data_IF_557279216499
#
_entry.id   IF_557279216499
#
_cell.length_a   1.000
_cell.length_b   1.000
_cell.length_c   1.000
_cell.angle_alpha   90.00
_cell.angle_beta   90.00
_cell.angle_gamma   90.00
#
_symmetry.space_group_name_H-M   'P 1'
#
loop_
_entity.id
_entity.type
_entity.pdbx_description
1 polymer ?
#
# COMPACT_ATOMS: atom_id res chain seq x y z
N UNK A 1 45.15 32.10 -11.30
CA UNK A 1 46.58 32.36 -11.30
C UNK A 1 47.07 32.12 -9.55
N UNK A 2 47.84 30.86 -8.29
CA UNK A 2 47.51 31.10 -7.91
C UNK A 2 48.99 31.97 -7.59
N UNK A 3 49.01 33.17 -6.74
CA UNK A 3 49.77 34.27 -6.63
C UNK A 3 51.23 33.40 -5.55
N UNK A 4 52.52 33.60 -6.43
CA UNK A 4 53.64 33.15 -5.82
C UNK A 4 53.64 34.16 -4.15
N UNK A 5 54.27 32.97 -3.30
CA UNK A 5 54.29 33.91 -1.75
C UNK A 5 55.50 34.69 -2.43
N UNK A 6 55.27 35.85 -1.42
CA UNK A 6 56.11 37.23 -1.49
C UNK A 6 57.48 36.96 -1.01
N UNK A 7 58.53 37.46 -1.33
CA UNK A 7 60.20 36.76 -1.41
C UNK A 7 60.61 37.35 0.25
N UNK A 8 60.14 37.54 1.06
CA UNK A 8 60.24 37.86 2.29
C UNK A 8 59.58 37.28 3.92
N UNK A 9 58.70 36.20 3.33
CA UNK A 9 57.64 35.74 4.08
C UNK A 9 58.43 33.97 4.25
N UNK A 10 58.00 32.92 5.25
CA UNK A 10 58.46 31.94 5.04
C UNK A 10 57.04 31.78 4.61
N UNK A 11 57.38 30.10 3.54
CA UNK A 11 56.71 29.51 2.42
C UNK A 11 55.35 29.02 3.83
N UNK A 12 55.79 28.79 5.08
CA UNK A 12 54.83 28.28 5.83
C UNK A 12 53.82 29.36 6.67
N UNK A 13 54.43 30.45 6.89
CA UNK A 13 54.12 31.71 7.19
C UNK A 13 52.70 32.02 6.48
N UNK A 14 53.16 32.42 5.11
CA UNK A 14 52.33 32.77 4.56
C UNK A 14 50.95 31.65 3.85
N UNK A 15 51.62 30.29 3.92
CA UNK A 15 50.23 29.85 3.81
C UNK A 15 49.23 29.68 5.09
N UNK A 16 49.98 29.87 6.21
CA UNK A 16 49.03 29.84 7.55
C UNK A 16 48.07 31.38 7.24
N UNK A 17 48.76 32.12 7.21
CA UNK A 17 47.99 33.76 6.95
C UNK A 17 46.83 33.36 6.13
N UNK A 18 47.29 32.95 5.01
CA UNK A 18 45.89 33.10 3.90
C UNK A 18 45.13 31.85 4.31
N UNK A 19 45.18 30.82 4.73
CA UNK A 19 44.43 29.57 5.44
C UNK A 19 43.56 30.57 6.75
N UNK A 20 43.83 31.49 7.59
CA UNK A 20 43.53 31.81 8.27
C UNK A 20 42.36 33.34 7.41
N UNK A 21 42.90 33.44 6.21
CA UNK A 21 41.92 34.34 5.63
C UNK A 21 41.14 33.72 5.18
N UNK A 22 41.09 32.87 4.40
CA UNK A 22 39.89 31.81 3.56
C UNK A 22 38.99 31.62 4.64
N UNK A 23 39.39 31.20 5.89
CA UNK A 23 38.48 30.84 7.32
C UNK A 23 37.79 31.73 7.48
N UNK A 24 38.21 32.97 7.52
CA UNK A 24 37.33 34.24 8.41
C UNK A 24 36.35 34.59 6.77
N UNK A 25 37.07 33.87 5.94
CA UNK A 25 35.86 34.36 5.02
C UNK A 25 34.69 33.76 4.84
N UNK A 26 34.88 32.10 4.74
CA UNK A 26 34.03 31.01 5.05
C UNK A 26 33.28 31.00 6.31
N UNK A 27 33.80 31.77 7.33
CA UNK A 27 32.73 32.36 8.69
C UNK A 27 31.88 33.12 8.55
N UNK A 28 32.19 34.25 7.73
CA UNK A 28 31.24 35.57 7.11
C UNK A 28 30.34 35.47 6.24
N UNK A 29 30.70 34.71 5.16
CA UNK A 29 29.63 33.92 4.09
C UNK A 29 28.70 32.81 5.04
N UNK A 30 29.06 32.11 6.10
CA UNK A 30 28.57 31.26 6.92
C UNK A 30 27.45 32.09 7.39
N UNK A 31 27.75 33.12 8.15
CA UNK A 31 26.79 34.18 8.96
C UNK A 31 26.08 34.67 8.23
N UNK A 32 26.02 34.93 6.96
CA UNK A 32 24.98 35.59 5.61
C UNK A 32 24.67 34.43 5.09
N UNK A 33 24.57 32.97 5.84
CA UNK A 33 23.90 32.28 5.22
C UNK A 33 23.78 31.76 3.51
N UNK A 34 25.18 32.31 2.98
CA UNK A 34 25.88 31.57 2.04
C UNK A 34 26.58 30.41 2.36
N UNK A 35 26.13 29.28 2.37
CA UNK A 35 26.51 28.26 2.88
C UNK A 35 27.30 27.54 1.96
N UNK A 36 27.12 27.79 0.45
CA UNK A 36 27.52 27.30 -0.85
C UNK A 36 29.24 28.16 -0.98
N UNK A 37 29.21 29.59 -1.07
CA UNK A 37 30.17 30.23 -0.86
C UNK A 37 31.02 29.67 0.43
N UNK A 38 30.41 29.78 1.70
CA UNK A 38 31.47 29.42 2.97
C UNK A 38 32.02 27.69 2.80
N UNK A 39 31.25 27.04 1.76
CA UNK A 39 31.88 25.90 1.67
C UNK A 39 33.44 25.61 0.78
N UNK A 40 33.13 27.27 0.02
CA UNK A 40 34.36 27.28 -1.08
C UNK A 40 35.68 27.70 -0.37
N UNK A 41 35.55 28.87 0.55
CA UNK A 41 36.12 29.24 1.29
C UNK A 41 36.85 28.26 2.31
N UNK A 42 36.02 27.70 2.51
CA UNK A 42 36.62 26.81 3.79
C UNK A 42 37.61 25.23 3.21
N UNK A 43 37.40 25.25 1.76
CA UNK A 43 37.55 24.29 1.11
C UNK A 43 39.18 25.02 0.31
N UNK A 44 39.08 26.52 0.11
CA UNK A 44 40.66 26.56 0.17
C UNK A 44 41.34 27.15 1.05
N UNK A 45 40.91 27.06 1.55
CA UNK A 45 41.74 27.31 3.86
C UNK A 45 41.88 25.83 3.91
N UNK A 46 41.48 24.51 3.37
CA UNK A 46 42.36 23.37 3.66
C UNK A 46 43.10 23.18 3.01
N UNK A 47 43.16 23.37 1.71
CA UNK A 47 44.19 23.12 0.54
C UNK A 47 45.10 23.49 0.79
N UNK A 48 45.43 24.97 1.92
CA UNK A 48 46.31 25.47 2.21
C UNK A 48 46.81 25.13 3.34
N UNK A 49 45.96 24.40 5.18
CA UNK A 49 46.20 23.77 5.90
C UNK A 49 45.02 22.85 5.62
N UNK A 50 45.65 21.34 5.42
CA UNK A 50 45.03 20.34 5.33
C UNK A 50 45.00 19.64 7.12
N UNK A 51 45.88 20.58 7.69
CA UNK A 51 46.07 19.75 9.15
C UNK A 51 44.87 20.23 10.08
N UNK A 52 44.27 21.12 9.69
CA UNK A 52 43.61 22.11 10.52
C UNK A 52 41.82 21.37 10.83
N UNK A 53 41.78 20.99 11.62
CA UNK A 53 40.27 20.16 12.44
C UNK A 53 39.52 21.40 12.04
N UNK A 54 39.75 22.33 12.70
CA UNK A 54 38.51 23.83 13.15
C UNK A 54 37.92 23.91 11.43
N UNK A 55 38.81 23.63 10.35
CA UNK A 55 38.16 24.05 8.89
C UNK A 55 37.13 22.76 8.68
N UNK A 56 37.66 21.48 8.44
CA UNK A 56 36.88 20.67 8.48
C UNK A 56 35.39 20.66 9.59
N UNK A 57 35.73 20.87 10.60
CA UNK A 57 34.41 21.07 11.20
C UNK A 57 33.80 22.26 11.15
N UNK A 58 34.15 23.61 10.36
CA UNK A 58 33.39 24.51 9.87
C UNK A 58 32.74 24.25 8.38
N UNK A 59 33.50 23.78 7.70
CA UNK A 59 33.14 22.95 6.69
C UNK A 59 31.73 22.08 6.68
N UNK A 60 31.83 21.01 7.90
CA UNK A 60 30.78 20.14 7.73
C UNK A 60 29.61 20.81 8.45
N UNK A 61 29.60 21.92 9.16
CA UNK A 61 28.07 22.76 9.78
C UNK A 61 28.14 23.30 8.35
N UNK A 62 28.34 23.50 7.22
CA UNK A 62 27.60 24.57 6.53
C UNK A 62 26.92 23.38 5.33
N UNK A 63 27.40 22.31 5.17
CA UNK A 63 26.81 21.00 4.55
C UNK A 63 26.34 20.49 4.88
N UNK A 64 25.98 20.59 6.65
CA UNK A 64 24.52 20.22 7.52
C UNK A 64 23.57 21.33 7.36
N UNK A 65 23.95 22.42 6.98
CA UNK A 65 22.77 23.93 6.85
C UNK A 65 22.57 23.52 5.10
N UNK A 66 23.19 22.82 4.24
CA UNK A 66 22.52 22.62 3.27
C UNK A 66 21.97 21.40 3.17
N UNK A 67 22.13 21.05 3.79
CA UNK A 67 21.34 19.20 4.32
C UNK A 67 22.13 18.43 3.29
N UNK A 68 23.51 18.27 2.89
CA UNK A 68 24.05 17.80 2.57
C UNK A 68 24.96 16.67 3.32
N UNK A 69 24.15 15.90 4.67
CA UNK A 69 24.67 15.31 5.52
C UNK A 69 25.74 14.24 5.19
N UNK A 70 25.47 13.15 4.09
CA UNK A 70 27.13 12.24 4.16
C UNK A 70 28.38 13.35 4.00
N UNK A 71 27.92 14.52 3.30
CA UNK A 71 29.82 15.35 3.25
C UNK A 71 29.63 15.77 4.41
N UNK A 72 28.90 16.35 5.07
CA UNK A 72 29.43 16.59 6.49
C UNK A 72 29.89 15.40 7.42
N UNK A 73 29.39 14.33 7.36
CA UNK A 73 29.58 13.33 7.95
C UNK A 73 31.27 13.10 7.51
N UNK A 74 31.64 12.92 6.46
CA UNK A 74 32.98 12.92 6.50
C UNK A 74 34.09 13.83 6.61
N UNK A 75 33.87 15.27 6.45
CA UNK A 75 34.07 16.59 6.93
C UNK A 75 34.24 16.11 8.77
N UNK A 76 33.30 16.08 9.16
CA UNK A 76 33.34 16.04 10.76
C UNK A 76 34.41 14.78 11.43
N UNK A 77 34.39 13.40 10.60
CA UNK A 77 35.11 12.35 11.05
C UNK A 77 36.45 12.71 10.72
N UNK A 78 36.69 13.76 9.96
CA UNK A 78 38.06 14.23 9.30
C UNK A 78 38.14 15.23 10.57
N UNK A 79 37.40 16.04 10.84
CA UNK A 79 38.26 16.92 12.24
C UNK A 79 38.07 16.19 13.40
N UNK A 80 37.33 15.14 13.55
CA UNK A 80 37.94 14.29 14.86
C UNK A 80 39.42 13.33 14.76
N UNK A 81 39.21 12.92 13.70
CA UNK A 81 40.54 12.25 13.15
C UNK A 81 41.64 13.06 13.40
N UNK A 82 42.00 14.78 13.76
CA UNK A 82 42.91 15.25 12.98
C UNK A 82 43.12 16.16 14.98
N UNK A 83 41.73 16.02 15.88
CA UNK A 83 41.67 16.46 16.92
C UNK A 83 40.53 15.66 17.79
N UNK A 84 40.66 14.37 18.63
CA UNK A 84 39.70 13.56 19.17
C UNK A 84 39.62 13.66 20.14
N UNK A 85 40.17 15.36 20.91
CA UNK A 85 40.14 15.78 22.31
C UNK A 85 39.17 17.02 22.01
N UNK A 86 38.75 17.05 20.82
CA UNK A 86 37.85 18.46 21.08
C UNK A 86 36.37 18.52 20.67
N UNK A 87 35.22 18.77 21.93
CA UNK A 87 33.96 18.58 21.78
C UNK A 87 33.23 19.20 20.85
N UNK A 88 33.87 19.97 20.17
CA UNK A 88 32.85 20.99 18.74
C UNK A 88 32.91 20.17 17.73
N UNK A 89 34.04 18.97 17.21
CA UNK A 89 34.35 18.19 16.14
C UNK A 89 33.35 16.97 16.78
N UNK A 90 33.28 16.58 17.47
CA UNK A 90 32.50 15.51 18.34
C UNK A 90 30.95 15.74 17.89
N UNK A 91 30.70 17.33 18.69
CA UNK A 91 29.72 17.25 18.67
C UNK A 91 28.53 17.77 17.07
N UNK A 92 29.81 17.85 15.63
CA UNK A 92 29.57 18.18 14.59
C UNK A 92 29.66 16.56 13.74
N UNK A 93 30.32 15.92 14.28
CA UNK A 93 30.69 14.37 14.28
C UNK A 93 28.50 13.53 14.38
N UNK A 94 28.55 14.08 15.51
CA UNK A 94 27.18 13.25 16.34
C UNK A 94 26.03 14.04 15.46
N UNK A 95 25.89 15.68 15.36
CA UNK A 95 24.58 16.24 14.54
C UNK A 95 25.00 15.55 13.30
N UNK A 96 26.04 15.03 12.41
CA UNK A 96 26.19 14.96 11.53
C UNK A 96 25.65 13.09 11.51
N UNK A 97 26.12 12.26 12.13
CA UNK A 97 25.18 10.71 12.78
C UNK A 97 23.80 10.57 13.10
N UNK A 98 23.17 11.76 13.79
CA UNK A 98 21.71 12.46 13.96
C UNK A 98 21.31 12.11 12.62
N UNK A 99 21.54 13.13 11.71
CA UNK A 99 20.91 13.28 10.39
C UNK A 99 20.84 12.76 9.69
N UNK A 100 21.92 11.44 9.55
CA UNK A 100 21.59 10.42 9.41
C UNK A 100 20.83 9.06 9.85
N UNK A 101 20.02 9.26 10.45
CA UNK A 101 19.13 8.82 11.47
C UNK A 101 20.16 7.34 12.56
N UNK A 102 21.13 7.79 12.54
CA UNK A 102 22.63 6.57 13.21
C UNK A 102 22.50 6.77 14.72
N UNK A 103 20.86 7.05 15.47
CA UNK A 103 21.12 7.47 16.91
C UNK A 103 21.84 6.73 17.70
N UNK A 104 22.19 5.67 17.47
CA UNK A 104 22.98 4.60 18.46
C UNK A 104 24.57 5.37 18.76
N UNK A 105 24.81 5.67 17.18
CA UNK A 105 26.35 5.75 17.29
C UNK A 105 26.47 7.45 17.64
N UNK A 106 25.37 7.98 16.97
CA UNK A 106 25.07 9.63 17.86
C UNK A 106 25.10 9.93 19.21
N UNK A 107 24.03 9.00 19.72
CA UNK A 107 24.22 9.02 21.51
C UNK A 107 25.79 8.61 21.86
N UNK A 108 26.21 7.57 21.29
CA UNK A 108 27.67 7.28 21.64
C UNK A 108 28.28 8.72 21.50
N UNK A 109 28.89 9.20 20.75
CA UNK A 109 29.82 10.05 20.50
C UNK A 109 28.86 11.88 21.17
N UNK A 110 27.74 11.88 20.91
CA UNK A 110 27.37 13.15 22.36
C UNK A 110 28.02 12.91 23.89
N UNK A 111 27.75 11.49 24.16
CA UNK A 111 28.06 11.32 25.37
C UNK A 111 30.01 11.30 25.52
N UNK A 112 30.93 11.11 24.42
CA UNK A 112 31.60 11.30 24.37
C UNK A 112 32.58 13.05 24.43
N UNK A 113 31.44 13.49 23.51
CA UNK A 113 31.19 15.05 23.54
C UNK A 113 31.05 15.66 25.01
N UNK A 114 30.42 15.29 25.83
CA UNK A 114 29.59 15.65 26.68
C UNK A 114 30.81 15.40 28.09
N UNK A 115 31.56 14.20 27.62
CA UNK A 115 32.61 13.55 28.63
C UNK A 115 34.01 14.88 28.99
N UNK A 116 34.13 15.21 27.45
CA UNK A 116 35.15 16.48 27.67
C UNK A 116 34.60 17.66 27.80
N UNK A 117 33.26 18.16 27.79
CA UNK A 117 32.76 19.66 28.23
C UNK A 117 31.28 19.11 29.18
N UNK A 118 31.42 18.92 29.92
CA UNK A 118 30.21 18.25 31.41
C UNK A 118 29.52 19.45 31.21
N UNK A 119 28.45 20.03 31.64
CA UNK A 119 27.58 21.12 31.70
C UNK A 119 27.77 21.50 30.26
N UNK A 120 27.86 21.46 29.30
CA UNK A 120 27.29 21.81 27.87
C UNK A 120 25.47 21.59 27.61
N UNK A 121 24.43 22.18 28.05
CA UNK A 121 23.13 21.70 27.92
C UNK A 121 22.96 21.63 26.35
N UNK A 122 23.32 21.97 25.48
CA UNK A 122 23.52 22.10 24.05
C UNK A 122 23.82 20.43 23.68
N UNK A 123 24.82 20.04 24.11
CA UNK A 123 24.93 18.44 23.93
C UNK A 123 23.98 17.59 24.54
N UNK A 124 23.61 17.96 26.07
CA UNK A 124 22.60 17.20 26.34
C UNK A 124 21.19 16.95 25.60
N UNK A 125 20.67 18.38 25.46
CA UNK A 125 19.70 18.55 24.90
C UNK A 125 19.51 18.03 23.08
N UNK A 126 20.64 17.72 22.75
CA UNK A 126 21.16 16.88 21.62
C UNK A 126 21.12 15.26 21.54
N UNK A 127 21.72 14.88 22.90
CA UNK A 127 21.84 13.83 23.15
C UNK A 127 20.31 12.67 23.53
N UNK A 128 19.93 13.86 24.32
CA UNK A 128 17.69 13.28 24.06
C UNK A 128 17.45 13.46 23.48
N UNK A 129 17.70 14.22 22.23
CA UNK A 129 17.41 14.06 21.04
C UNK A 129 17.31 13.23 20.19
N UNK A 130 18.38 12.39 20.09
CA UNK A 130 19.00 11.07 19.63
C UNK A 130 18.43 9.90 20.39
N UNK A 131 18.28 10.03 21.60
CA UNK A 131 17.84 8.76 22.25
C UNK A 131 16.06 9.25 21.71
N UNK A 132 15.32 9.96 21.41
CA UNK A 132 14.18 9.89 21.14
C UNK A 132 13.91 9.38 19.82
N UNK A 133 14.99 9.97 19.00
CA UNK A 133 14.66 9.61 17.53
C UNK A 133 14.96 7.84 17.17
N UNK A 134 16.04 7.37 18.21
CA UNK A 134 16.16 6.15 18.27
C UNK A 134 14.36 5.34 18.77
N UNK A 135 13.92 5.68 19.79
CA UNK A 135 12.52 5.10 20.02
C UNK A 135 11.84 5.31 19.67
N UNK A 136 11.84 6.64 18.53
CA UNK A 136 10.42 6.57 17.44
C UNK A 136 11.03 5.46 16.43
N UNK A 137 11.77 5.50 16.17
CA UNK A 137 12.51 4.39 14.99
C UNK A 137 11.84 2.78 15.59
N UNK A 138 12.18 2.60 17.06
CA UNK A 138 11.85 1.25 17.83
C UNK A 138 10.43 1.18 17.58
N UNK A 139 10.00 2.37 18.01
CA UNK A 139 8.07 2.07 18.42
C UNK A 139 7.71 2.02 16.82
N UNK A 140 8.14 2.57 15.19
CA UNK A 140 7.82 2.66 14.14
C UNK A 140 8.09 1.34 13.87
N UNK A 141 9.38 0.71 13.88
CA UNK A 141 9.62 -0.51 13.46
C UNK A 141 8.25 -1.76 14.30
N UNK A 142 8.54 -1.60 15.11
CA UNK A 142 7.24 -2.33 16.15
C UNK A 142 6.08 -2.78 15.43
N UNK A 143 5.49 -1.08 15.04
CA UNK A 143 4.55 -0.85 14.52
C UNK A 143 3.52 -1.54 13.07
N UNK A 144 5.23 -1.56 12.49
CA UNK A 144 5.49 -2.19 10.88
C UNK A 144 5.25 -3.46 11.07
N UNK A 145 5.78 -4.03 12.23
CA UNK A 145 5.93 -5.90 12.24
C UNK A 145 4.76 -6.27 12.61
N UNK A 146 3.83 -5.69 13.59
CA UNK A 146 2.27 -5.66 13.78
C UNK A 146 1.44 -5.32 12.53
N UNK A 147 1.41 -4.54 12.05
CA UNK A 147 0.94 -4.27 11.19
C UNK A 147 0.78 -5.31 10.29
N UNK A 148 1.97 -5.57 9.43
CA UNK A 148 2.04 -7.17 8.50
C UNK A 148 1.58 -8.14 9.23
N UNK A 149 2.01 -8.47 10.30
CA UNK A 149 0.72 -9.37 11.38
C UNK A 149 -0.08 -9.56 11.16
N UNK A 150 -1.14 -8.38 11.33
CA UNK A 150 -2.60 -8.28 11.36
C UNK A 150 -2.87 -8.47 9.92
N UNK A 151 -2.34 -7.80 8.64
CA UNK A 151 -2.43 -8.35 7.42
C UNK A 151 -2.31 -9.89 6.98
N UNK A 152 -1.41 -10.59 7.75
CA UNK A 152 -1.29 -11.65 7.58
C UNK A 152 -2.23 -12.54 8.20
N UNK A 153 -2.65 -12.47 9.10
CA UNK A 153 -3.53 -13.02 10.41
C UNK A 153 -5.21 -12.20 9.22
N UNK A 154 -5.04 -12.07 8.86
CA UNK A 154 -6.41 -11.26 7.85
C UNK A 154 -6.39 -12.69 6.65
N UNK A 155 -5.48 -12.45 5.85
CA UNK A 155 -5.12 -13.49 4.82
C UNK A 155 -5.51 -14.56 4.97
N UNK A 156 -4.74 -15.18 5.86
CA UNK A 156 -4.63 -16.25 6.93
C UNK A 156 -6.48 -16.82 6.99
N UNK A 157 -7.15 -15.74 7.41
CA UNK A 157 -8.47 -16.04 8.02
C UNK A 157 -9.32 -16.08 6.71
N UNK A 158 -8.91 -14.80 5.38
CA UNK A 158 -9.57 -15.06 4.14
C UNK A 158 -9.40 -16.28 3.52
N UNK A 159 -8.09 -17.07 3.30
CA UNK A 159 -7.99 -18.34 3.01
C UNK A 159 -8.09 -19.50 3.63
N UNK A 160 -8.51 -19.21 4.68
CA UNK A 160 -9.27 -20.62 5.79
C UNK A 160 -10.79 -20.62 5.06
N UNK A 161 -11.18 -18.98 5.07
CA UNK A 161 -12.38 -19.14 4.69
C UNK A 161 -12.97 -19.48 3.64
N UNK A 162 -12.35 -19.09 2.36
CA UNK A 162 -12.24 -19.94 0.90
C UNK A 162 -12.26 -21.45 1.13
N UNK A 163 -11.19 -21.99 1.97
CA UNK A 163 -11.21 -23.48 1.89
C UNK A 163 -12.58 -23.97 2.72
N UNK A 164 -13.09 -23.70 3.85
CA UNK A 164 -14.30 -23.83 3.94
C UNK A 164 -15.00 -24.03 3.56
N UNK A 165 -15.25 -22.94 2.75
CA UNK A 165 -16.42 -22.67 1.07
C UNK A 165 -16.44 -24.00 0.56
N UNK A 166 -15.11 -24.11 -0.30
CA UNK A 166 -14.90 -25.43 -0.91
C UNK A 166 -15.12 -26.68 -0.22
N UNK A 167 -14.97 -26.71 0.96
CA UNK A 167 -15.20 -28.00 1.63
C UNK A 167 -16.74 -28.25 1.87
N UNK A 168 -17.48 -27.79 2.07
CA UNK A 168 -18.76 -27.49 2.20
C UNK A 168 -19.44 -27.66 0.47
N UNK A 169 -19.12 -26.89 -0.44
CA UNK A 169 -19.61 -27.22 -1.75
C UNK A 169 -18.48 -28.53 -2.17
N UNK A 170 -17.94 -28.81 -1.87
CA UNK A 170 -17.58 -30.59 -2.33
C UNK A 170 -18.51 -31.59 -1.26
N UNK A 171 -18.76 -31.44 -0.38
CA UNK A 171 -19.96 -32.04 0.42
C UNK A 171 -21.34 -32.31 0.03
N UNK A 172 -21.76 -30.69 -0.64
CA UNK A 172 -22.92 -30.58 -0.92
C UNK A 172 -22.99 -31.59 -1.97
N UNK A 173 -21.81 -31.24 -2.81
CA UNK A 173 -21.64 -32.30 -4.31
C UNK A 173 -21.29 -33.79 -4.28
N UNK A 174 -21.10 -34.02 -2.97
CA UNK A 174 -21.37 -35.76 -2.37
C UNK A 174 -22.40 -36.37 -2.17
N UNK A 175 -23.14 -35.03 -1.01
CA UNK A 175 -24.33 -35.44 -0.75
C UNK A 175 -25.66 -35.78 -1.95
N UNK A 176 -25.40 -34.70 -2.66
CA UNK A 176 -26.10 -34.80 -4.29
C UNK A 176 -25.80 -36.01 -4.93
N UNK A 177 -24.23 -36.42 -5.02
CA UNK A 177 -24.33 -37.50 -5.71
C UNK A 177 -24.68 -38.87 -4.85
N UNK A 178 -24.55 -38.84 -3.52
CA UNK A 178 -25.01 -40.23 -2.52
C UNK A 178 -26.81 -39.78 -2.80
N UNK A 179 -27.43 -38.78 -2.70
CA UNK A 179 -28.67 -38.67 -2.93
C UNK A 179 -29.61 -38.88 -4.61
N UNK A 180 -28.86 -38.81 -5.59
CA UNK A 180 -28.97 -39.00 -6.56
C UNK A 180 -28.19 -40.57 -6.95
N UNK A 181 -27.39 -41.02 -6.32
CA UNK A 181 -26.66 -42.61 -6.46
C UNK A 181 -27.69 -43.76 -5.67
N UNK A 182 -28.45 -43.15 -4.13
CA UNK A 182 -29.30 -44.47 -3.87
C UNK A 182 -30.52 -44.88 -4.56
N UNK A 183 -30.61 -43.28 -5.61
CA UNK A 183 -31.59 -43.13 -6.56
C UNK A 183 -31.45 -44.28 -7.54
N UNK A 184 -29.79 -44.78 -7.71
CA UNK A 184 -29.78 -45.60 -8.71
C UNK A 184 -29.37 -46.94 -8.66
N UNK A 185 -29.31 -47.44 -7.23
CA UNK A 185 -29.04 -48.93 -7.16
C UNK A 185 -30.50 -49.73 -7.21
N UNK A 186 -30.77 -50.37 -8.36
CA UNK A 186 -30.33 -51.46 -8.78
C UNK A 186 -30.95 -52.50 -9.89
N UNK A 187 -32.23 -51.77 -9.95
CA UNK A 187 -33.06 -51.96 -11.74
C UNK A 187 -32.90 -50.85 -12.37
N UNK A 188 -32.40 -49.57 -12.26
CA UNK A 188 -31.78 -48.77 -13.18
C UNK A 188 -30.61 -48.82 -13.81
N UNK A 189 -29.67 -49.74 -13.31
CA UNK A 189 -28.37 -50.10 -14.15
C UNK A 189 -28.25 -51.05 -14.96
N UNK A 190 -29.53 -52.26 -14.76
CA UNK A 190 -29.64 -53.00 -15.52
C UNK A 190 -30.37 -52.68 -16.76
N UNK A 191 -31.52 -51.78 -16.32
CA UNK A 191 -31.89 -51.12 -17.51
C UNK A 191 -31.12 -50.41 -18.52
N UNK A 192 -29.97 -49.38 -18.08
CA UNK A 192 -29.52 -48.56 -18.71
C UNK A 192 -28.21 -49.28 -19.71
N UNK A 193 -27.82 -50.35 -19.08
CA UNK A 193 -26.80 -51.68 -20.23
C UNK A 193 -27.47 -51.38 -21.05
N UNK A 194 -28.95 -51.99 -20.94
CA UNK A 194 -30.17 -52.78 -21.91
C UNK A 194 -30.58 -51.66 -22.52
N UNK A 195 -30.60 -49.82 -22.47
CA UNK A 195 -31.07 -49.12 -23.27
C UNK A 195 -29.76 -48.23 -23.47
N UNK A 196 -28.47 -48.40 -23.61
CA UNK A 196 -27.60 -47.48 -23.94
C UNK A 196 -27.07 -47.81 -25.80
N UNK A 197 -28.83 -48.31 -25.97
CA UNK A 197 -28.53 -48.64 -27.97
C UNK A 197 -29.36 -47.63 -27.96
N UNK A 198 -29.25 -46.48 -28.24
CA UNK A 198 -30.18 -45.71 -28.77
C UNK A 198 -31.72 -45.38 -28.50
N UNK A 199 -31.55 -44.09 -27.54
CA UNK A 199 -33.06 -43.22 -27.10
C UNK A 199 -33.17 -42.05 -28.25
N UNK A 200 -33.62 -42.03 -29.19
CA UNK A 200 -33.78 -41.29 -30.23
C UNK A 200 -34.18 -39.77 -30.01
N UNK A 201 -34.39 -39.99 -28.76
CA UNK A 201 -35.50 -38.49 -28.29
C UNK A 201 -34.20 -37.26 -28.07
N UNK A 202 -33.37 -38.05 -26.78
CA UNK A 202 -32.37 -37.06 -26.83
C UNK A 202 -31.28 -36.56 -27.40
N UNK A 203 -31.11 -36.62 -28.74
CA UNK A 203 -30.46 -36.30 -29.66
C UNK A 203 -31.39 -35.48 -30.49
N UNK A 204 -32.22 -35.75 -30.74
CA UNK A 204 -33.15 -34.21 -31.18
C UNK A 204 -33.09 -33.29 -30.20
N UNK A 205 -33.04 -33.40 -29.18
CA UNK A 205 -33.36 -32.57 -28.62
C UNK A 205 -32.16 -31.44 -28.15
N UNK A 206 -30.81 -32.46 -28.69
CA UNK A 206 -29.46 -31.61 -28.35
C UNK A 206 -29.14 -30.45 -29.30
N UNK A 207 -30.00 -31.24 -30.70
CA UNK A 207 -29.63 -30.09 -32.29
C UNK A 207 -30.59 -29.20 -32.32
N UNK A 208 -31.58 -28.98 -31.29
CA UNK A 208 -32.45 -27.92 -31.64
C UNK A 208 -31.92 -26.50 -30.58
N UNK A 209 -30.89 -26.61 -30.09
CA UNK A 209 -30.43 -24.88 -29.73
C UNK A 209 -29.88 -24.59 -31.06
N UNK A 210 -30.74 -23.90 -31.30
CA UNK A 210 -30.42 -22.83 -32.45
C UNK A 210 -32.08 -22.13 -33.03
N UNK A 211 -32.23 -21.12 -31.95
CA UNK A 211 -34.03 -20.31 -32.54
C UNK A 211 -34.86 -20.46 -31.98
N UNK A 212 -35.86 -20.22 -31.40
CA UNK A 212 -37.02 -19.37 -31.06
C UNK A 212 -37.44 -19.12 -29.42
N UNK A 213 -38.17 -18.40 -29.45
CA UNK A 213 -38.78 -17.22 -27.69
C UNK A 213 -39.79 -18.67 -27.67
N UNK A 214 -40.70 -17.80 -26.75
CA UNK A 214 -42.04 -18.19 -25.98
C UNK A 214 -42.62 -19.49 -25.59
N UNK A 215 -41.94 -20.86 -26.55
CA UNK A 215 -42.31 -22.08 -26.56
C UNK A 215 -41.29 -22.81 -25.56
N UNK A 216 -39.82 -22.46 -25.77
CA UNK A 216 -38.92 -22.89 -24.45
C UNK A 216 -39.16 -22.99 -23.35
N UNK A 217 -40.08 -21.80 -22.77
CA UNK A 217 -40.96 -21.34 -21.35
C UNK A 217 -41.88 -21.53 -21.19
N UNK A 218 -42.88 -21.89 -21.93
CA UNK A 218 -43.95 -22.97 -21.72
C UNK A 218 -43.37 -24.38 -21.93
N UNK A 219 -42.64 -24.94 -22.07
CA UNK A 219 -41.62 -26.48 -22.29
C UNK A 219 -41.50 -26.89 -20.96
N UNK A 220 -40.66 -25.30 -20.24
CA UNK A 220 -39.95 -25.07 -18.85
C UNK A 220 -40.81 -25.21 -18.23
N UNK A 221 -41.82 -24.63 -17.89
CA UNK A 221 -43.11 -24.43 -16.98
C UNK A 221 -43.67 -25.45 -16.61
N UNK A 222 -44.21 -26.66 -18.20
CA UNK A 222 -44.55 -27.64 -18.29
C UNK A 222 -43.82 -28.61 -17.36
N UNK A 223 -42.65 -28.73 -17.48
CA UNK A 223 -41.38 -29.60 -16.69
C UNK A 223 -41.69 -29.31 -15.38
N UNK A 224 -41.96 -28.01 -14.77
CA UNK A 224 -41.54 -27.58 -13.27
C UNK A 224 -43.21 -28.42 -12.64
N UNK A 225 -44.12 -28.28 -13.52
CA UNK A 225 -45.10 -28.36 -12.79
C UNK A 225 -45.69 -30.63 -13.08
N UNK A 226 -45.10 -31.12 -13.94
CA UNK A 226 -44.62 -32.44 -13.87
C UNK A 226 -44.06 -32.71 -12.66
N UNK A 227 -42.53 -32.04 -12.56
CA UNK A 227 -41.77 -32.57 -11.63
C UNK A 227 -42.96 -31.81 -10.07
N UNK A 228 -43.39 -31.31 -9.86
CA UNK A 228 -44.20 -30.83 -8.71
C UNK A 228 -45.03 -31.86 -8.58
N UNK A 229 -45.98 -32.58 -9.32
CA UNK A 229 -46.86 -33.79 -9.29
C UNK A 229 -45.81 -34.81 -8.47
N UNK A 230 -44.81 -35.32 -9.79
CA UNK A 230 -44.59 -36.68 -9.12
C UNK A 230 -43.71 -36.31 -7.47
N UNK A 231 -43.69 -34.97 -7.03
CA UNK A 231 -43.15 -34.90 -5.45
C UNK A 231 -44.04 -35.30 -4.71
N UNK A 232 -45.36 -34.51 -4.99
CA UNK A 232 -46.86 -34.39 -4.60
C UNK A 232 -47.21 -36.09 -4.67
N UNK A 233 -47.22 -36.57 -5.27
CA UNK A 233 -47.44 -38.05 -5.21
C UNK A 233 -46.04 -39.01 -4.94
N UNK A 234 -45.13 -38.52 -4.69
CA UNK A 234 -43.85 -39.43 -3.89
C UNK A 234 -44.29 -39.32 -2.37
N UNK A 235 -44.53 -37.59 -1.79
CA UNK A 235 -45.04 -37.24 -0.89
C UNK A 235 -46.30 -38.01 -0.13
N UNK A 236 -47.38 -38.10 -0.63
CA UNK A 236 -48.28 -39.05 -0.60
C UNK A 236 -48.10 -40.27 -0.60
N UNK A 237 -47.60 -40.61 -1.19
CA UNK A 237 -47.37 -42.20 -1.10
C UNK A 237 -46.40 -42.96 0.42
N UNK A 238 -45.12 -42.11 0.38
CA UNK A 238 -44.68 -41.87 1.74
C UNK A 238 -45.26 -41.87 2.97
N UNK A 239 -46.47 -40.54 2.82
CA UNK A 239 -47.61 -40.44 4.42
C UNK A 239 -48.38 -41.70 4.20
N UNK A 240 -48.94 -42.82 3.18
CA UNK A 240 -49.54 -43.88 3.21
C UNK A 240 -48.95 -45.16 3.97
N UNK A 241 -47.39 -45.06 3.53
CA UNK A 241 -45.88 -46.24 4.10
C UNK A 241 -46.48 -45.60 5.33
N UNK A 242 -46.50 -44.85 6.18
CA UNK A 242 -46.52 -44.50 7.39
C UNK A 242 -47.69 -44.45 8.40
N UNK A 243 -48.94 -44.97 7.87
CA UNK A 243 -50.09 -45.64 7.94
C UNK A 243 -50.52 -44.32 8.49
N UNK A 244 -50.76 -42.95 7.51
CA UNK A 244 -51.78 -42.27 7.64
C UNK A 244 -52.67 -42.87 7.00
N UNK A 245 -53.93 -42.12 7.88
CA UNK A 245 -55.35 -42.82 6.86
C UNK A 245 -55.28 -41.94 6.06
N UNK A 246 -55.62 -42.21 4.49
CA UNK A 246 -56.16 -41.57 3.45
C UNK A 246 -57.41 -40.93 3.81
N UNK A 247 -58.09 -40.72 4.34
CA UNK A 247 -58.84 -39.65 4.81
C UNK A 247 -58.44 -38.48 5.49
N UNK A 248 -57.73 -38.54 6.19
CA UNK A 248 -57.01 -37.17 6.71
C UNK A 248 -56.09 -36.67 6.06
N UNK A 249 -55.72 -37.32 4.56
CA UNK A 249 -54.90 -36.34 3.25
C UNK A 249 -55.87 -35.46 2.86
N UNK A 250 -55.30 -34.13 2.51
CA UNK A 250 -55.67 -33.05 1.53
C UNK A 250 -55.92 -33.96 0.19
N UNK A 251 -57.24 -33.33 -0.30
CA UNK A 251 -57.56 -33.55 -2.26
C UNK A 251 -55.67 -33.45 -3.03
N UNK A 252 -55.94 -34.42 -3.63
CA UNK A 252 -54.67 -34.30 -4.28
C UNK A 252 -54.47 -33.54 -5.31
N UNK A 253 -55.41 -32.71 -5.85
CA UNK A 253 -55.80 -31.14 -6.60
C UNK A 253 -55.44 -30.31 -5.64
N UNK A 254 -55.70 -30.12 -4.41
CA UNK A 254 -54.96 -28.94 -3.48
C UNK A 254 -53.82 -29.40 -3.44
N UNK A 255 -53.24 -30.23 -2.81
CA UNK A 255 -51.89 -30.45 -2.36
C UNK A 255 -51.10 -30.30 -3.84
N UNK A 256 -51.29 -30.77 -5.03
CA UNK A 256 -50.67 -30.07 -6.44
C UNK A 256 -50.58 -28.76 -6.28
N UNK A 257 -51.47 -28.58 -6.12
CA UNK A 257 -51.73 -26.51 -6.48
C UNK A 257 -50.25 -26.15 -5.83
N UNK A 258 -50.38 -26.63 -4.20
CA UNK A 258 -49.71 -25.95 -3.21
C UNK A 258 -48.47 -26.18 -3.50
N UNK A 259 -47.86 -27.92 -4.05
CA UNK A 259 -46.58 -28.19 -4.24
C UNK A 259 -46.04 -26.71 -5.60
N UNK A 260 -46.85 -27.19 -6.45
CA UNK A 260 -46.79 -26.11 -7.71
C UNK A 260 -46.47 -24.45 -7.24
N UNK A 261 -47.29 -23.90 -6.57
CA UNK A 261 -46.68 -22.80 -5.59
C UNK A 261 -45.61 -22.23 -5.12
N UNK A 262 -45.37 -23.49 -4.39
CA UNK A 262 -43.80 -23.68 -3.46
C UNK A 262 -43.26 -23.63 -4.58
N UNK A 263 -42.83 -24.55 -5.94
CA UNK A 263 -41.41 -24.70 -6.54
C UNK A 263 -41.54 -23.61 -7.61
N UNK A 264 -42.75 -22.45 -7.74
CA UNK A 264 -42.38 -21.46 -8.72
C UNK A 264 -41.82 -20.38 -7.39
N UNK A 265 -42.57 -20.62 -6.45
CA UNK A 265 -41.71 -19.26 -5.39
C UNK A 265 -40.16 -19.74 -5.20
N UNK A 266 -39.92 -21.18 -5.21
CA UNK A 266 -38.47 -20.99 -4.73
C UNK A 266 -37.53 -21.26 -6.39
N UNK A 267 -38.22 -20.93 -6.96
CA UNK A 267 -37.85 -20.83 -8.85
C UNK A 267 -37.41 -18.96 -8.79
N UNK A 268 -38.51 -18.62 -8.49
CA UNK A 268 -38.46 -17.27 -8.86
C UNK A 268 -37.16 -16.67 -7.44
N UNK A 269 -36.94 -17.08 -6.27
CA UNK A 269 -35.96 -16.70 -5.13
C UNK A 269 -34.50 -17.20 -5.78
N UNK A 270 -34.39 -18.15 -6.36
CA UNK A 270 -33.46 -18.64 -6.97
C UNK A 270 -32.64 -17.83 -8.10
N UNK A 271 -33.84 -17.29 -8.84
CA UNK A 271 -33.65 -16.06 -10.07
C UNK A 271 -33.23 -14.65 -9.22
N UNK A 272 -33.93 -14.32 -8.13
CA UNK A 272 -33.75 -13.12 -7.69
C UNK A 272 -31.90 -13.19 -7.15
N UNK A 273 -31.24 -14.03 -6.66
CA UNK A 273 -30.11 -14.14 -5.95
C UNK A 273 -29.19 -14.36 -7.05
N UNK A 274 -29.54 -15.00 -8.54
CA UNK A 274 -28.40 -15.18 -9.25
C UNK A 274 -28.54 -13.37 -10.53
N UNK A 275 -29.83 -12.42 -10.07
CA UNK A 275 -29.83 -11.47 -10.43
C UNK A 275 -29.10 -10.34 -9.48
N UNK A 276 -29.49 -10.52 -8.08
CA UNK A 276 -28.26 -9.64 -7.42
C UNK A 276 -26.86 -10.28 -7.25
N UNK A 277 -26.61 -11.32 -7.34
CA UNK A 277 -25.14 -11.85 -7.85
C UNK A 277 -24.41 -11.27 -8.84
N UNK A 278 -24.88 -10.93 -9.86
CA UNK A 278 -24.53 -10.54 -11.06
C UNK A 278 -24.19 -8.70 -10.97
N UNK A 279 -25.70 -8.68 -10.26
CA UNK A 279 -25.35 -6.72 -10.11
C UNK A 279 -24.03 -6.32 -8.99
N UNK A 280 -24.11 -7.70 -8.34
CA UNK A 280 -22.93 -7.39 -7.27
C UNK A 280 -21.63 -7.70 -8.10
N UNK A 281 -21.48 -8.43 -8.87
CA UNK A 281 -20.64 -8.70 -9.76
C UNK A 281 -20.04 -7.52 -10.98
N UNK A 282 -21.01 -6.83 -11.26
CA UNK A 282 -21.10 -6.04 -12.42
C UNK A 282 -20.38 -4.75 -11.39
N UNK A 283 -20.81 -4.37 -10.02
CA UNK A 283 -20.16 -3.31 -9.75
C UNK A 283 -18.94 -3.50 -9.18
N UNK A 284 -18.78 -4.60 -9.11
CA UNK A 284 -17.05 -4.97 -8.95
C UNK A 284 -16.26 -4.26 -9.65
N UNK A 285 -16.17 -4.76 -11.05
CA UNK A 285 -15.81 -4.99 -12.49
C UNK A 285 -15.71 -3.06 -12.48
N UNK A 286 -16.93 -2.89 -12.68
CA UNK A 286 -17.57 -1.20 -12.58
C UNK A 286 -16.08 -0.62 -11.80
N UNK A 287 -15.89 -0.49 -10.19
CA UNK A 287 -15.07 -0.50 -9.26
C UNK A 287 -13.97 -0.25 -9.62
N UNK A 288 -13.64 -1.86 -10.40
CA UNK A 288 -11.84 -1.84 -10.74
C UNK A 288 -11.67 -1.23 -11.87
N UNK A 289 -12.76 -0.96 -13.04
CA UNK A 289 -12.31 -0.11 -14.31
C UNK A 289 -12.58 1.37 -13.53
N UNK A 290 -12.83 1.99 -12.66
CA UNK A 290 -13.03 3.23 -12.57
C UNK A 290 -11.83 3.24 -11.56
N UNK A 291 -10.79 2.33 -10.69
CA UNK A 291 -9.96 2.48 -10.38
C UNK A 291 -8.69 2.43 -11.08
N UNK A 292 -8.89 1.43 -12.10
CA UNK A 292 -7.88 1.50 -13.01
C UNK A 292 -7.55 2.48 -14.32
N UNK A 293 -8.61 3.18 -14.58
CA UNK A 293 -8.78 4.39 -15.43
C UNK A 293 -8.03 5.74 -13.98
N UNK A 294 -8.21 5.46 -12.96
CA UNK A 294 -7.57 6.55 -12.15
C UNK A 294 -6.33 6.73 -11.96
N UNK A 295 -6.00 5.38 -12.01
CA UNK A 295 -4.59 5.20 -12.16
C UNK A 295 -3.68 5.44 -13.35
N UNK A 296 -4.28 5.05 -14.45
CA UNK A 296 -3.79 5.44 -15.68
C UNK A 296 -3.87 7.11 -15.61
N UNK A 297 -4.73 8.07 -15.07
CA UNK A 297 -5.02 9.20 -15.26
C UNK A 297 -3.72 9.59 -14.65
N UNK A 298 -3.69 9.15 -13.65
CA UNK A 298 -2.98 9.89 -12.57
C UNK A 298 -1.20 9.63 -13.05
N UNK A 299 -1.39 8.39 -13.80
CA UNK A 299 0.12 8.10 -14.58
C UNK A 299 0.41 8.95 -16.17
N UNK A 300 -0.55 8.87 -16.72
CA UNK A 300 -0.92 10.07 -17.92
C UNK A 300 -0.62 11.95 -17.26
N UNK A 301 -1.01 11.98 -16.04
CA UNK A 301 -0.83 12.91 -15.14
C UNK A 301 0.68 13.26 -14.80
N UNK A 302 1.53 12.39 -14.25
CA UNK A 302 2.64 12.12 -13.93
C UNK A 302 3.54 12.52 -14.88
N UNK A 303 3.33 11.78 -16.00
CA UNK A 303 4.23 11.88 -17.53
C UNK A 303 4.04 12.85 -17.83
N UNK A 304 2.66 13.97 -17.85
CA UNK A 304 2.44 14.92 -18.98
C UNK A 304 3.33 16.17 -17.78
N UNK A 305 3.43 16.02 -16.65
CA UNK A 305 4.23 16.51 -15.21
C UNK A 305 5.84 16.32 -15.66
N UNK A 306 6.18 15.38 -15.56
CA UNK A 306 7.05 14.94 -16.02
C UNK A 306 7.51 15.57 -17.41
N UNK A 307 7.18 15.40 -18.70
CA UNK A 307 7.48 15.96 -20.22
C UNK A 307 7.25 17.55 -19.59
N UNK A 308 6.77 18.01 -19.39
CA UNK A 308 6.46 19.52 -19.23
C UNK A 308 7.99 20.10 -18.04
N UNK A 309 8.49 19.03 -17.16
CA UNK A 309 9.47 19.38 -16.47
C UNK A 309 10.81 19.27 -16.76
N UNK A 310 10.57 18.36 -17.72
CA UNK A 310 11.96 18.00 -18.49
C UNK A 310 11.72 18.90 -19.89
N UNK A 311 10.53 19.58 -20.41
CA UNK A 311 10.54 20.88 -21.38
C UNK A 311 11.54 21.93 -21.09
N UNK A 312 10.81 22.36 -19.58
CA UNK A 312 11.36 23.07 -18.54
C UNK A 312 12.64 22.92 -18.46
N UNK A 313 13.16 21.80 -17.80
CA UNK A 313 14.69 21.32 -17.67
C UNK A 313 15.35 21.70 -19.34
N UNK A 314 15.00 21.12 -20.40
CA UNK A 314 15.58 21.21 -21.82
C UNK A 314 15.54 22.65 -22.72
N UNK A 315 14.34 23.37 -21.70
CA UNK A 315 14.15 24.59 -22.46
C UNK A 315 14.95 26.00 -21.50
N UNK A 316 14.83 25.99 -20.47
CA UNK A 316 15.86 26.19 -19.38
C UNK A 316 17.61 26.06 -19.41
N UNK A 317 17.70 24.59 -19.45
CA UNK A 317 18.83 24.07 -19.55
C UNK A 317 19.95 24.47 -21.19
N UNK A 318 19.08 24.99 -22.30
CA UNK A 318 19.25 25.55 -23.63
C UNK A 318 19.16 26.53 -24.07
N UNK A 319 18.16 27.45 -23.37
CA UNK A 319 18.18 28.94 -23.10
C UNK A 319 19.22 29.54 -22.05
N UNK A 320 19.56 28.87 -20.90
CA UNK A 320 20.68 29.25 -19.85
C UNK A 320 22.15 28.44 -20.21
N UNK A 321 22.15 27.12 -21.06
CA UNK A 321 23.84 27.36 -21.43
C UNK A 321 23.88 27.84 -22.90
N UNK A 322 22.87 28.37 -23.92
CA UNK A 322 23.28 29.89 -24.59
C UNK A 322 23.53 31.00 -24.28
N UNK A 323 23.40 31.42 -22.48
CA UNK A 323 23.16 32.79 -21.88
C UNK A 323 24.83 32.46 -21.11
N UNK A 324 25.12 31.32 -21.01
CA UNK A 324 26.07 31.27 -19.84
C UNK A 324 27.33 30.92 -19.97
N UNK A 325 27.73 30.57 -21.57
CA UNK A 325 29.49 30.82 -22.10
C UNK A 325 29.64 31.70 -21.46
N UNK A 326 29.44 32.70 -20.46
CA UNK A 326 30.86 33.44 -19.89
C UNK A 326 30.21 33.13 -18.37
N UNK A 327 29.33 32.82 -17.85
CA UNK A 327 28.92 33.07 -16.50
C UNK A 327 27.38 32.12 -15.84
N UNK A 328 28.23 31.01 -15.44
CA UNK A 328 27.16 29.96 -14.23
C UNK A 328 27.68 28.59 -14.52
N UNK A 329 29.17 28.46 -14.33
CA UNK A 329 28.99 27.00 -13.44
C UNK A 329 28.46 26.87 -12.06
N UNK A 330 27.72 27.69 -11.64
CA UNK A 330 26.84 27.72 -10.35
C UNK A 330 25.45 28.08 -9.92
N UNK A 331 24.53 26.97 -10.55
CA UNK A 331 23.51 27.51 -10.13
C UNK A 331 22.11 26.39 -9.80
N UNK A 332 22.69 24.80 -10.52
CA UNK A 332 22.10 23.92 -10.55
C UNK A 332 21.29 23.31 -9.32
N UNK A 333 21.45 24.03 -8.31
CA UNK A 333 21.30 23.41 -7.02
C UNK A 333 19.80 24.34 -6.22
N UNK A 334 19.27 25.03 -6.47
CA UNK A 334 18.12 25.06 -5.81
C UNK A 334 16.92 24.77 -6.86
N UNK A 335 16.02 24.04 -6.35
CA UNK A 335 15.19 23.69 -6.35
C UNK A 335 14.37 22.25 -6.27
N UNK A 336 14.83 21.49 -5.29
CA UNK A 336 14.54 20.56 -5.07
C UNK A 336 14.27 20.30 -3.37
N UNK A 337 13.17 20.84 -2.86
CA UNK A 337 12.47 19.98 -1.61
C UNK A 337 11.36 21.66 -1.24
N UNK A 338 9.86 21.41 -2.04
CA UNK A 338 9.26 21.92 -0.69
C UNK A 338 8.09 21.27 -1.14
N UNK A 339 7.78 19.66 -0.55
CA UNK A 339 6.45 19.35 -0.43
C UNK A 339 6.51 19.35 1.39
N UNK A 340 5.83 20.20 1.79
CA UNK A 340 5.45 20.40 3.15
C UNK A 340 3.66 19.67 3.10
N UNK A 341 3.50 18.14 3.64
CA UNK A 341 2.58 17.73 4.24
C UNK A 341 1.85 18.45 5.54
N UNK A 342 0.77 18.90 5.50
CA UNK A 342 -0.07 19.43 6.14
C UNK A 342 -1.25 18.23 6.32
N UNK A 343 -0.90 17.91 7.43
CA UNK A 343 -2.19 16.59 7.78
C UNK A 343 -3.66 17.63 8.50
N UNK A 344 -4.25 17.71 8.44
CA UNK A 344 -5.44 17.80 8.60
C UNK A 344 -5.95 17.02 9.49
N UNK A 345 -6.36 16.79 10.50
CA UNK A 345 -7.45 16.16 11.33
C UNK A 345 -8.69 16.43 11.34
N UNK A 346 -9.53 15.65 10.78
CA UNK A 346 -10.88 15.56 10.81
C UNK A 346 -11.46 14.17 11.52
N UNK A 347 -11.58 15.30 12.49
CA UNK A 347 -12.62 14.64 13.26
C UNK A 347 -13.70 13.70 12.98
N UNK A 348 -13.93 12.77 12.91
CA UNK A 348 -14.68 12.08 12.01
C UNK A 348 -15.28 11.04 13.34
N UNK A 349 -16.76 11.41 13.69
CA UNK A 349 -17.76 10.67 14.87
C UNK A 349 -17.67 9.45 14.55
N UNK A 350 -17.21 8.48 14.59
CA UNK A 350 -17.23 7.15 14.35
C UNK A 350 -18.67 6.95 15.18
N UNK A 351 -19.71 6.70 14.39
CA UNK A 351 -20.73 5.73 14.45
C UNK A 351 -20.45 4.23 14.99
N UNK A 352 -20.65 3.42 15.87
CA UNK A 352 -19.91 2.10 16.11
C UNK A 352 -20.89 1.07 15.23
N UNK A 353 -20.07 0.67 14.56
CA UNK A 353 -20.92 -0.96 13.31
C UNK A 353 -21.54 -1.94 15.15
N UNK A 354 -23.01 -1.87 14.74
CA UNK A 354 -23.69 -2.59 15.89
C UNK A 354 -24.95 -2.76 16.48
N UNK A 355 -25.61 -1.22 16.23
CA UNK A 355 -26.81 -1.05 16.65
C UNK A 355 -27.97 -1.14 15.46
N UNK A 356 -29.04 -1.92 15.55
CA UNK A 356 -29.82 -2.36 14.82
C UNK A 356 -31.45 -1.26 15.06
N UNK A 357 -31.84 -0.37 14.31
CA UNK A 357 -32.49 0.41 14.56
C UNK A 357 -33.35 -0.69 14.26
N UNK A 358 -34.48 -1.31 15.17
CA UNK A 358 -35.63 -2.46 14.29
C UNK A 358 -36.62 -1.58 13.97
N UNK A 359 -37.20 -0.20 14.31
CA UNK A 359 -38.11 0.18 13.35
C UNK A 359 -37.93 1.29 12.26
N UNK A 360 -36.50 0.98 11.37
CA UNK A 360 -36.95 1.19 10.16
C UNK A 360 -37.85 1.65 9.28
N UNK A 361 -37.96 -0.04 9.45
CA UNK A 361 -39.09 -0.78 8.13
C UNK A 361 -40.43 -0.14 8.49
N UNK A 362 -40.96 0.92 9.21
CA UNK A 362 -41.94 1.38 9.46
C UNK A 362 -41.96 2.67 8.64
N UNK A 363 -41.15 3.35 8.09
CA UNK A 363 -40.88 4.49 7.90
C UNK A 363 -41.10 4.29 6.17
N UNK A 364 -40.42 3.31 5.51
CA UNK A 364 -40.40 3.40 3.92
C UNK A 364 -41.60 2.71 3.13
N UNK A 365 -42.81 2.22 4.23
CA UNK A 365 -44.32 1.84 3.94
C UNK A 365 -45.44 2.74 3.97
N UNK A 366 -45.16 4.19 2.99
CA UNK A 366 -46.02 5.01 2.66
C UNK A 366 -45.59 5.38 1.43
#
# INVERSE_FOLDING_TARGET
MADAPPPNESSEDYAAAHALEYKNRGNAKFKERDYEGAVQAFSEAIALDPSNAVLYSNRSGAYLAMSHVSKAFKDAEEAVRLDPQWPKALARRATAEHALTRYITAQATWRKALQLDPGNEAYEKALQAAKDGEAQQTKERIEDEKRKEREAEEKRRRDAADEAKRREDARNEEQLKDFFGVLEDDKVQRARKKKLETNPITEKYQKQKLGKGADHKRDRTILVIEGARERCRQERAFKLSKGVDPATLPPEEEALQKEVAKTFAQNEMKRRDVEEHNRVQQQRERDQAAEAEKKEADEKLFEKQWNTDDRRGARVGMWQDFQDDKKRSANVKRQRTAVNFKREEKQETKKKYGEWDRESWRRDWK
#
